data_IF_543036756504
#
_entry.id   IF_543036756504
#
_cell.length_a   1.000
_cell.length_b   1.000
_cell.length_c   1.000
_cell.angle_alpha   90.00
_cell.angle_beta   90.00
_cell.angle_gamma   90.00
#
_symmetry.space_group_name_H-M   'P 1'
#
loop_
_entity.id
_entity.type
_entity.pdbx_description
1 polymer ?
#
# COMPACT_ATOMS: atom_id res chain seq x y z
N UNK A 1 40.62 -11.50 -7.55
CA UNK A 1 39.26 -11.24 -7.74
C UNK A 1 38.77 -10.42 -6.67
N UNK A 2 39.25 -9.31 -6.58
CA UNK A 2 38.05 -8.41 -5.82
C UNK A 2 36.56 -8.21 -6.81
N UNK A 3 35.98 -9.06 -6.39
CA UNK A 3 34.46 -8.90 -6.60
C UNK A 3 33.77 -6.95 -6.09
N UNK A 4 33.36 -6.26 -7.03
CA UNK A 4 33.04 -5.18 -6.65
C UNK A 4 31.98 -5.06 -5.95
N UNK A 5 31.76 -4.18 -4.28
CA UNK A 5 30.39 -4.26 -3.44
C UNK A 5 29.44 -4.00 -4.38
N UNK A 6 28.36 -4.26 -4.10
CA UNK A 6 27.18 -3.84 -5.24
C UNK A 6 26.68 -2.53 -4.66
N UNK A 7 27.56 -1.84 -4.14
CA UNK A 7 27.29 -0.28 -4.01
C UNK A 7 28.26 0.70 -4.52
N UNK A 8 29.21 0.03 -5.64
CA UNK A 8 29.97 1.01 -6.65
C UNK A 8 29.98 0.47 -7.92
N UNK A 9 28.70 -0.77 -8.20
CA UNK A 9 28.66 -0.94 -9.95
C UNK A 9 27.36 0.02 -10.28
N UNK A 10 27.31 0.36 -11.43
CA UNK A 10 26.24 1.57 -12.28
C UNK A 10 26.18 0.81 -13.42
N UNK A 11 26.50 -0.16 -13.97
CA UNK A 11 26.38 -1.00 -15.26
C UNK A 11 26.83 -2.31 -15.03
N UNK A 12 25.99 -2.91 -15.79
CA UNK A 12 26.75 -4.45 -15.82
C UNK A 12 27.86 -4.67 -16.87
N UNK A 13 29.34 -4.79 -15.96
CA UNK A 13 30.00 -5.15 -16.42
C UNK A 13 30.77 -7.12 -15.91
N UNK A 14 31.60 -7.19 -16.64
CA UNK A 14 32.28 -8.22 -16.32
C UNK A 14 32.61 -8.31 -15.16
N UNK A 15 32.91 -7.21 -14.32
CA UNK A 15 33.87 -6.90 -12.63
C UNK A 15 32.10 -6.96 -11.87
N UNK A 16 30.73 -6.69 -12.39
CA UNK A 16 29.14 -6.47 -11.59
C UNK A 16 28.03 -7.64 -12.03
N UNK A 17 28.41 -8.83 -12.01
CA UNK A 17 27.29 -9.91 -12.80
C UNK A 17 26.00 -9.04 -11.78
N UNK A 18 24.98 -9.64 -12.76
CA UNK A 18 23.39 -9.37 -12.14
C UNK A 18 22.83 -9.94 -11.54
N UNK A 19 24.01 -11.27 -11.10
CA UNK A 19 23.90 -11.86 -9.59
C UNK A 19 24.49 -10.71 -8.56
N UNK A 20 24.77 -9.68 -8.86
CA UNK A 20 25.07 -9.03 -7.45
C UNK A 20 24.34 -7.79 -7.77
N UNK A 21 23.44 -7.47 -8.24
CA UNK A 21 22.15 -6.56 -8.78
C UNK A 21 21.34 -6.99 -6.83
N UNK A 22 20.73 -5.88 -6.95
CA UNK A 22 19.89 -5.97 -5.62
C UNK A 22 18.55 -7.10 -5.86
N UNK A 23 18.55 -7.57 -6.88
CA UNK A 23 16.97 -8.55 -7.11
C UNK A 23 17.63 -9.66 -7.62
N UNK A 24 19.08 -10.15 -8.28
CA UNK A 24 19.63 -11.02 -8.04
C UNK A 24 18.95 -12.21 -9.76
N UNK A 25 18.40 -10.81 -10.92
CA UNK A 25 17.73 -11.91 -11.55
C UNK A 25 17.10 -10.46 -12.65
N UNK A 26 17.25 -10.53 -13.76
CA UNK A 26 16.05 -9.66 -14.68
C UNK A 26 15.08 -9.49 -14.12
N UNK A 27 14.28 -8.83 -13.67
CA UNK A 27 12.72 -8.11 -14.29
C UNK A 27 11.76 -8.09 -15.31
N UNK A 28 11.36 -9.60 -15.43
CA UNK A 28 10.59 -10.04 -16.61
C UNK A 28 10.15 -8.41 -17.75
N UNK A 29 9.84 -8.03 -18.88
CA UNK A 29 9.76 -6.89 -19.62
C UNK A 29 7.99 -7.62 -19.89
N UNK A 30 7.82 -8.12 -20.65
CA UNK A 30 5.92 -8.22 -20.95
C UNK A 30 5.31 -8.08 -19.56
N UNK A 31 5.87 -8.68 -18.35
CA UNK A 31 4.83 -9.00 -17.29
C UNK A 31 5.06 -7.36 -16.88
N UNK A 32 5.57 -6.69 -16.47
CA UNK A 32 5.82 -5.30 -16.29
C UNK A 32 5.37 -4.90 -16.91
N UNK A 33 5.27 -4.37 -18.28
CA UNK A 33 4.64 -3.50 -19.26
C UNK A 33 3.37 -4.16 -19.57
N UNK A 34 3.01 -5.41 -19.21
CA UNK A 34 1.40 -5.67 -19.17
C UNK A 34 0.32 -4.92 -17.94
N UNK A 35 1.69 -5.28 -17.05
CA UNK A 35 0.86 -4.67 -15.30
C UNK A 35 0.77 -2.77 -15.30
N UNK A 36 1.77 -2.11 -16.58
CA UNK A 36 1.67 -0.69 -16.77
C UNK A 36 0.75 -0.66 -17.41
N UNK A 37 0.52 -0.99 -18.57
CA UNK A 37 -0.85 -1.28 -19.51
C UNK A 37 -2.20 -1.43 -18.66
N UNK A 38 -2.18 -2.28 -17.73
CA UNK A 38 -3.07 -2.42 -16.60
C UNK A 38 -4.17 -1.56 -15.40
N UNK A 39 -2.73 -0.80 -15.30
CA UNK A 39 -3.15 0.28 -13.96
C UNK A 39 -3.30 1.50 -15.00
N UNK A 40 -3.44 1.80 -16.28
CA UNK A 40 -3.03 2.82 -17.58
C UNK A 40 -4.60 2.94 -17.35
N UNK A 41 -5.05 1.15 -17.95
CA UNK A 41 -6.27 1.35 -18.44
C UNK A 41 -7.54 1.70 -17.08
N UNK A 42 -7.02 0.83 -16.16
CA UNK A 42 -7.94 1.32 -14.35
C UNK A 42 -7.88 2.99 -14.36
N UNK A 43 -6.49 3.37 -14.47
CA UNK A 43 -6.34 5.21 -14.49
C UNK A 43 -7.69 5.53 -15.23
N UNK A 44 -7.65 5.04 -16.81
CA UNK A 44 -8.88 5.74 -17.18
C UNK A 44 -10.12 5.76 -17.37
N UNK A 45 -10.61 4.54 -16.56
CA UNK A 45 -11.42 3.65 -16.70
C UNK A 45 -12.13 4.41 -14.96
N UNK A 46 -11.51 5.09 -13.84
CA UNK A 46 -11.59 5.99 -12.42
C UNK A 46 -11.85 7.22 -13.26
N UNK A 47 -11.05 8.00 -14.21
CA UNK A 47 -11.43 9.28 -14.70
C UNK A 47 -12.48 9.04 -15.23
N UNK A 48 -12.89 8.28 -16.04
CA UNK A 48 -14.30 8.35 -16.60
C UNK A 48 -15.23 8.32 -15.64
N UNK A 49 -15.10 7.40 -14.25
CA UNK A 49 -16.11 7.21 -13.38
C UNK A 49 -16.05 8.65 -12.29
N UNK A 50 -15.15 9.64 -12.52
CA UNK A 50 -15.11 10.65 -11.95
C UNK A 50 -16.24 11.27 -12.54
N UNK A 51 -15.68 11.73 -13.65
CA UNK A 51 -16.70 12.41 -14.16
C UNK A 51 -18.29 12.11 -14.58
N UNK A 52 -18.88 10.86 -14.46
CA UNK A 52 -19.69 10.53 -14.27
C UNK A 52 -20.43 10.46 -12.99
N UNK A 53 -20.25 10.04 -11.85
CA UNK A 53 -20.24 9.92 -10.75
C UNK A 53 -19.63 10.80 -9.48
N UNK A 54 -19.56 11.94 -10.11
CA UNK A 54 -18.37 13.14 -9.10
C UNK A 54 -18.25 13.14 -7.82
N UNK A 55 -17.40 11.73 -7.63
CA UNK A 55 -16.84 10.82 -6.89
C UNK A 55 -15.01 11.26 -6.36
N UNK A 56 -15.12 12.76 -6.28
CA UNK A 56 -13.86 13.47 -6.52
C UNK A 56 -12.55 12.93 -5.41
N UNK A 57 -12.68 12.90 -4.40
CA UNK A 57 -12.29 12.13 -3.00
C UNK A 57 -11.50 10.86 -3.23
N UNK A 58 -12.94 9.99 -3.70
CA UNK A 58 -12.41 8.31 -3.58
C UNK A 58 -11.96 8.28 -4.69
N UNK A 59 -12.08 9.28 -5.91
CA UNK A 59 -11.15 9.00 -7.60
C UNK A 59 -9.78 9.52 -7.16
N UNK A 60 -9.83 10.48 -6.28
CA UNK A 60 -8.25 11.58 -6.30
C UNK A 60 -7.51 10.02 -5.70
N UNK A 61 -7.47 9.90 -4.80
CA UNK A 61 -6.91 8.39 -3.74
C UNK A 61 -6.80 7.00 -4.57
N UNK A 62 -8.24 6.63 -5.61
CA UNK A 62 -7.78 6.05 -6.63
C UNK A 62 -7.11 6.11 -7.92
N UNK A 63 -6.76 7.10 -8.24
CA UNK A 63 -5.83 7.53 -9.04
C UNK A 63 -4.52 7.96 -9.07
N UNK A 64 -4.20 8.40 -8.26
CA UNK A 64 -2.66 8.43 -7.30
C UNK A 64 -2.16 6.84 -7.03
N UNK A 65 -2.95 6.02 -6.23
CA UNK A 65 -3.19 4.57 -6.25
C UNK A 65 -2.51 3.83 -7.57
N UNK A 66 -3.22 4.02 -8.27
CA UNK A 66 -2.80 3.57 -9.95
C UNK A 66 -1.43 4.39 -10.43
N UNK A 67 -1.53 5.37 -10.51
CA UNK A 67 -0.35 6.11 -10.93
C UNK A 67 1.11 5.83 -10.22
N UNK A 68 0.70 5.79 -8.88
CA UNK A 68 1.82 5.01 -8.24
C UNK A 68 2.18 3.59 -8.29
N UNK A 69 1.73 2.66 -8.84
CA UNK A 69 1.41 1.25 -9.20
C UNK A 69 2.31 1.28 -10.94
N UNK A 70 1.56 2.25 -11.43
CA UNK A 70 1.80 2.52 -12.87
C UNK A 70 3.53 3.00 -13.00
N UNK A 71 3.62 3.79 -12.69
CA UNK A 71 5.48 4.65 -12.06
C UNK A 71 6.78 3.64 -11.79
N UNK A 72 5.77 2.86 -10.51
CA UNK A 72 6.63 1.47 -9.69
C UNK A 72 6.94 0.26 -10.93
N UNK A 73 5.87 0.18 -11.69
CA UNK A 73 6.35 -0.99 -12.87
C UNK A 73 6.91 -0.03 -13.86
N UNK A 74 6.95 1.15 -14.40
CA UNK A 74 8.04 1.51 -15.09
C UNK A 74 9.99 1.41 -14.61
N UNK A 75 9.41 1.56 -13.56
CA UNK A 75 10.59 1.77 -12.40
C UNK A 75 11.57 0.80 -12.79
N UNK A 76 10.34 -1.17 -12.74
CA UNK A 76 10.99 -1.98 -13.28
C UNK A 76 11.53 -2.37 -14.49
N UNK A 77 10.79 -1.30 -15.07
CA UNK A 77 11.30 -2.01 -16.71
C UNK A 77 13.00 -1.23 -16.66
N UNK A 78 12.88 -0.05 -16.28
CA UNK A 78 14.15 0.55 -16.51
C UNK A 78 15.15 -0.22 -15.72
N UNK A 79 14.76 -1.20 -14.62
CA UNK A 79 15.72 -1.71 -13.90
C UNK A 79 16.33 -3.21 -14.56
N UNK A 80 15.18 -3.47 -15.62
CA UNK A 80 15.91 -4.22 -16.78
C UNK A 80 16.74 -4.25 -17.52
N UNK A 81 16.65 -2.56 -17.63
CA UNK A 81 17.67 -2.10 -18.91
C UNK A 81 18.90 -2.10 -18.06
N UNK A 82 18.66 -1.70 -16.80
CA UNK A 82 20.25 -1.32 -15.95
C UNK A 82 19.58 -1.70 -14.36
N UNK A 83 19.93 -3.11 -14.19
CA UNK A 83 19.89 -3.84 -12.55
C UNK A 83 20.58 -2.65 -11.99
N UNK A 84 21.15 -1.93 -12.02
CA UNK A 84 22.66 -0.99 -11.24
C UNK A 84 22.05 0.26 -11.07
N UNK A 85 20.85 0.77 -11.72
CA UNK A 85 19.95 1.95 -11.63
C UNK A 85 19.71 2.03 -10.64
N UNK A 86 20.08 3.46 -9.69
CA UNK A 86 19.67 3.68 -8.38
C UNK A 86 18.45 4.24 -8.67
N UNK A 87 18.05 5.45 -9.45
CA UNK A 87 17.07 5.97 -10.04
C UNK A 87 16.10 4.90 -9.96
N UNK A 88 15.56 3.82 -10.99
CA UNK A 88 14.91 3.04 -11.12
C UNK A 88 14.56 2.03 -9.77
N UNK A 89 15.15 1.78 -9.22
CA UNK A 89 15.20 1.56 -7.67
C UNK A 89 14.47 2.18 -7.01
N UNK A 90 14.61 3.24 -6.63
CA UNK A 90 14.60 4.22 -5.71
C UNK A 90 12.89 4.54 -6.57
N UNK A 91 13.01 4.87 -7.37
CA UNK A 91 10.90 4.95 -8.03
C UNK A 91 10.36 3.60 -8.04
N UNK A 92 10.49 2.67 -8.34
CA UNK A 92 10.08 1.69 -7.91
C UNK A 92 9.54 1.20 -6.16
N UNK A 93 10.77 0.90 -5.06
CA UNK A 93 10.73 1.06 -4.12
C UNK A 93 9.62 2.19 -3.22
N UNK A 94 9.96 3.55 -3.81
CA UNK A 94 9.10 4.51 -3.09
C UNK A 94 7.57 4.53 -3.58
N UNK A 95 7.07 4.09 -4.87
CA UNK A 95 5.66 4.34 -5.47
C UNK A 95 5.07 3.22 -4.94
N UNK A 96 5.61 1.96 -5.20
CA UNK A 96 5.53 0.43 -4.68
C UNK A 96 4.66 0.42 -3.49
N UNK A 97 5.75 0.99 -2.33
CA UNK A 97 5.08 1.39 -1.10
C UNK A 97 3.88 2.60 -0.72
N UNK A 98 4.24 3.58 -1.27
CA UNK A 98 2.60 4.31 -1.21
C UNK A 98 1.46 4.44 -1.61
N UNK A 99 1.59 3.54 -3.38
CA UNK A 99 0.05 3.32 -3.64
C UNK A 99 -0.94 2.60 -2.70
N UNK A 100 -0.20 1.73 -2.08
CA UNK A 100 -1.55 0.76 -1.38
C UNK A 100 -1.65 1.72 -0.02
N UNK A 101 -1.43 2.35 0.54
CA UNK A 101 -1.70 3.42 1.71
C UNK A 101 -3.14 4.59 0.50
N UNK A 102 -2.95 4.83 -0.63
CA UNK A 102 -3.96 5.25 -1.45
C UNK A 102 -5.06 4.55 -1.50
N UNK A 103 -5.17 3.36 -1.76
CA UNK A 103 -5.68 2.19 -2.17
C UNK A 103 -6.47 1.96 -0.34
N UNK A 104 -6.25 1.95 0.67
CA UNK A 104 -6.73 1.82 1.91
C UNK A 104 -7.09 3.22 2.14
N UNK A 105 -7.30 4.29 1.70
CA UNK A 105 -7.91 5.95 1.88
C UNK A 105 -8.92 5.80 1.23
N UNK A 106 -8.51 4.82 0.04
CA UNK A 106 -10.31 4.83 -0.86
C UNK A 106 -11.74 3.76 -0.10
N UNK A 107 -10.86 2.82 0.50
CA UNK A 107 -11.69 1.97 1.38
C UNK A 107 -12.02 2.45 2.55
N UNK A 108 -11.29 3.32 2.79
CA UNK A 108 -11.81 4.33 4.00
C UNK A 108 -13.18 4.95 3.87
N UNK A 109 -12.91 5.91 2.63
CA UNK A 109 -13.97 6.92 2.55
C UNK A 109 -14.72 6.28 1.87
N UNK A 110 -14.98 5.07 1.12
CA UNK A 110 -16.13 3.90 0.53
C UNK A 110 -16.87 3.41 2.08
N UNK A 111 -16.16 2.75 3.13
CA UNK A 111 -16.72 2.68 4.55
C UNK A 111 -17.51 3.59 4.78
N UNK A 112 -16.73 5.18 5.18
CA UNK A 112 -17.74 5.94 5.52
C UNK A 112 -19.20 6.40 4.72
N UNK A 113 -18.87 6.65 3.73
CA UNK A 113 -20.37 6.37 2.93
C UNK A 113 -21.42 5.48 3.47
N UNK A 114 -20.96 3.93 3.07
CA UNK A 114 -21.50 2.77 3.99
C UNK A 114 -22.03 3.03 5.07
N UNK A 115 -21.21 3.37 6.28
CA UNK A 115 -21.68 3.17 7.33
C UNK A 115 -22.83 4.56 7.56
N UNK A 116 -22.82 5.62 6.71
CA UNK A 116 -23.68 6.78 6.54
C UNK A 116 -25.28 6.25 6.24
N UNK A 117 -25.06 5.32 4.99
CA UNK A 117 -26.31 5.11 4.70
C UNK A 117 -27.10 4.00 5.06
N UNK A 118 -26.49 2.74 5.47
CA UNK A 118 -27.11 2.05 6.13
C UNK A 118 -27.53 2.31 7.82
N UNK A 119 -27.09 3.33 8.44
CA UNK A 119 -27.63 3.46 9.90
C UNK A 119 -26.05 4.47 10.51
N UNK A 120 -26.22 5.55 10.98
CA UNK A 120 -25.09 5.87 12.10
C UNK A 120 -25.00 5.48 12.89
N UNK A 121 -25.87 4.90 13.98
CA UNK A 121 -26.32 4.49 15.08
C UNK A 121 -25.94 2.86 14.82
N UNK A 122 -25.35 2.53 14.30
CA UNK A 122 -25.04 0.82 14.23
C UNK A 122 -23.36 1.23 14.54
N UNK A 123 -22.62 1.93 14.00
CA UNK A 123 -21.31 2.49 14.44
C UNK A 123 -20.94 2.74 16.32
N UNK A 124 -19.99 2.37 16.29
CA UNK A 124 -19.18 2.62 17.72
C UNK A 124 -18.35 3.58 18.00
N UNK A 125 -18.30 4.79 16.65
CA UNK A 125 -18.02 6.20 16.14
C UNK A 125 -18.46 6.51 15.35
N UNK A 126 -18.46 7.86 15.09
CA UNK A 126 -18.92 8.98 14.28
C UNK A 126 -18.22 8.40 13.00
N UNK A 127 -19.18 7.78 11.81
CA UNK A 127 -17.67 7.30 10.45
C UNK A 127 -16.96 8.55 10.18
N UNK A 128 -17.33 10.08 10.19
CA UNK A 128 -16.78 10.96 9.60
C UNK A 128 -15.28 10.87 10.46
N UNK A 129 -14.92 10.88 11.93
CA UNK A 129 -13.95 10.74 12.43
C UNK A 129 -13.27 9.90 11.73
N UNK A 130 -13.01 8.90 12.16
CA UNK A 130 -12.32 7.50 11.62
C UNK A 130 -11.56 7.54 10.35
N UNK A 131 -12.31 7.97 9.11
CA UNK A 131 -12.02 8.43 7.91
C UNK A 131 -10.70 9.22 8.20
N UNK A 132 -11.00 10.14 9.14
CA UNK A 132 -10.02 11.11 8.75
C UNK A 132 -8.70 10.78 9.98
N UNK A 133 -8.71 10.42 10.86
CA UNK A 133 -7.99 10.24 12.11
C UNK A 133 -7.21 8.57 10.80
N UNK A 134 -7.78 7.77 10.45
CA UNK A 134 -6.79 6.63 9.94
C UNK A 134 -5.88 6.96 8.94
N UNK A 135 -6.87 8.22 7.87
CA UNK A 135 -6.07 8.34 6.87
C UNK A 135 -4.67 9.08 7.18
N UNK A 136 -4.80 10.39 7.96
CA UNK A 136 -3.75 11.19 8.77
C UNK A 136 -2.45 10.09 9.50
N UNK A 137 -2.84 8.81 10.20
CA UNK A 137 -2.30 8.18 10.86
C UNK A 137 -1.48 7.71 9.82
N UNK A 138 -2.22 6.91 8.40
CA UNK A 138 -1.48 6.21 7.31
C UNK A 138 -0.39 7.18 6.96
N UNK A 139 -0.48 8.75 6.86
CA UNK A 139 -0.25 9.95 6.16
C UNK A 139 1.47 10.05 7.44
N UNK A 140 1.10 9.84 8.21
CA UNK A 140 2.18 10.24 9.30
C UNK A 140 3.70 8.52 9.15
N UNK A 141 2.86 7.72 8.98
CA UNK A 141 3.53 6.48 9.21
C UNK A 141 4.25 6.62 7.40
N UNK A 142 3.42 6.76 6.09
CA UNK A 142 4.17 7.06 5.11
C UNK A 142 5.20 7.94 5.16
N UNK A 143 5.36 9.13 6.04
CA UNK A 143 6.16 10.16 6.22
C UNK A 143 7.44 10.06 6.74
N UNK A 144 7.39 9.02 8.16
CA UNK A 144 8.10 8.25 8.64
C UNK A 144 9.28 7.37 7.66
N UNK A 145 8.54 6.46 6.88
CA UNK A 145 8.56 5.37 6.21
C UNK A 145 9.51 6.58 5.38
N UNK A 146 9.42 7.38 4.92
CA UNK A 146 10.26 8.18 3.04
C UNK A 146 11.32 8.82 4.57
N UNK A 147 11.20 8.94 5.07
CA UNK A 147 12.35 10.15 6.12
C UNK A 147 13.37 8.95 6.17
N UNK A 148 12.91 7.98 6.85
CA UNK A 148 13.58 6.72 7.34
C UNK A 148 14.38 6.19 6.62
N UNK A 149 13.81 5.66 4.97
CA UNK A 149 14.31 5.30 4.16
C UNK A 149 14.98 6.22 3.42
N UNK A 150 15.26 7.28 3.03
CA UNK A 150 16.41 8.27 2.88
C UNK A 150 17.15 8.76 3.60
N UNK A 151 17.05 8.62 5.07
CA UNK A 151 18.23 9.05 5.93
C UNK A 151 18.95 7.41 5.57
N UNK A 152 18.58 6.30 5.49
CA UNK A 152 18.99 5.18 5.38
C UNK A 152 20.05 4.63 3.93
N UNK A 153 19.12 5.28 2.96
CA UNK A 153 20.15 5.71 1.56
C UNK A 153 21.35 6.79 1.81
N UNK A 154 21.10 7.72 2.19
CA UNK A 154 22.04 8.90 2.09
C UNK A 154 23.08 8.57 3.43
N UNK A 155 23.32 7.62 3.87
CA UNK A 155 23.80 6.85 5.54
C UNK A 155 25.32 6.38 4.33
N UNK A 156 26.07 7.22 4.10
CA UNK A 156 27.40 6.27 3.37
C UNK A 156 28.18 5.29 4.14
N UNK A 157 28.98 5.93 4.75
CA UNK A 157 29.43 5.16 5.98
C UNK A 157 29.73 5.23 7.52
N UNK A 158 28.21 6.09 7.77
CA UNK A 158 27.77 6.09 9.24
C UNK A 158 26.71 4.95 9.26
N UNK A 159 26.99 3.97 10.17
CA UNK A 159 26.30 3.09 10.58
C UNK A 159 25.12 3.73 11.96
N UNK A 160 25.59 4.35 12.53
CA UNK A 160 24.47 5.21 13.87
C UNK A 160 23.64 5.66 12.84
N UNK A 161 24.12 6.47 11.19
CA UNK A 161 22.55 6.85 10.59
C UNK A 161 22.10 6.25 9.88
N UNK A 162 22.79 5.02 9.19
CA UNK A 162 21.47 4.21 8.76
C UNK A 162 21.16 3.18 9.58
N UNK A 163 20.92 2.98 11.24
CA UNK A 163 20.39 2.06 11.98
C UNK A 163 19.08 3.43 12.20
N UNK A 164 19.43 4.97 12.48
CA UNK A 164 18.98 5.33 12.98
C UNK A 164 17.28 5.36 11.76
N UNK A 165 18.18 5.51 10.36
CA UNK A 165 17.27 5.84 9.37
C UNK A 165 15.96 4.14 9.43
N UNK A 166 17.28 3.21 9.67
CA UNK A 166 16.23 1.76 9.92
C UNK A 166 15.20 2.01 10.59
N UNK A 167 15.67 2.43 12.16
CA UNK A 167 14.63 2.46 12.95
C UNK A 167 13.41 3.46 12.81
N UNK A 168 13.58 4.33 12.29
CA UNK A 168 12.39 5.38 11.89
C UNK A 168 11.37 4.80 10.76
N UNK A 169 12.01 4.17 9.97
CA UNK A 169 11.38 3.87 8.98
C UNK A 169 10.17 1.92 9.81
N UNK A 170 10.80 1.60 10.42
CA UNK A 170 10.47 0.58 11.22
C UNK A 170 8.83 0.91 11.88
N UNK A 171 9.44 2.13 13.06
CA UNK A 171 8.12 2.76 13.67
C UNK A 171 6.97 3.25 12.94
N UNK A 172 7.44 3.85 11.39
CA UNK A 172 5.99 3.64 10.70
C UNK A 172 5.82 2.31 10.18
N UNK A 173 6.07 1.66 9.49
CA UNK A 173 5.72 0.45 9.40
C UNK A 173 4.86 -0.22 10.61
N UNK A 174 4.80 -0.37 11.72
CA UNK A 174 4.55 -1.03 12.95
C UNK A 174 3.36 -0.02 12.97
N UNK A 175 3.41 0.86 13.36
CA UNK A 175 2.52 2.21 13.28
C UNK A 175 1.08 2.01 12.10
N UNK A 176 1.61 1.83 10.84
CA UNK A 176 0.95 1.82 9.98
C UNK A 176 0.09 -0.44 10.08
N UNK A 177 0.78 -0.99 10.96
CA UNK A 177 0.04 -2.64 10.84
C UNK A 177 -0.82 -2.14 11.76
N UNK A 178 -0.20 -1.78 12.99
CA UNK A 178 -1.25 -1.43 14.24
C UNK A 178 -2.88 -0.79 14.41
N UNK A 179 -2.71 0.31 12.84
CA UNK A 179 -4.26 0.96 12.50
C UNK A 179 -4.82 0.24 11.90
N UNK A 180 -4.13 0.06 10.94
CA UNK A 180 -5.28 -1.07 9.74
C UNK A 180 -5.75 -2.50 10.71
N UNK A 181 -5.15 -3.26 11.87
CA UNK A 181 -5.84 -4.41 12.71
C UNK A 181 -6.78 -3.23 13.31
N UNK A 182 -6.45 -2.41 13.65
CA UNK A 182 -7.79 -1.91 14.62
C UNK A 182 -8.96 -1.18 14.04
N UNK A 183 -8.53 -0.67 12.79
CA UNK A 183 -9.48 -0.58 11.16
C UNK A 183 -10.10 -1.54 10.70
N UNK A 184 -9.77 -2.79 10.70
CA UNK A 184 -10.25 -4.30 10.35
C UNK A 184 -10.89 -4.72 11.61
N UNK A 185 -10.65 -4.79 12.69
CA UNK A 185 -11.29 -5.14 13.69
C UNK A 185 -12.58 -3.85 13.86
N UNK A 186 -12.83 -2.88 13.73
CA UNK A 186 -13.88 -2.32 13.82
C UNK A 186 -14.73 -2.47 12.76
N UNK A 187 -14.12 -2.58 11.42
CA UNK A 187 -15.01 -3.15 10.16
C UNK A 187 -15.76 -4.58 10.74
N UNK A 188 -15.39 -5.26 11.12
CA UNK A 188 -16.20 -6.40 11.29
C UNK A 188 -16.38 -6.15 12.63
N UNK A 189 -16.38 -5.49 13.17
CA UNK A 189 -17.64 -5.04 14.52
C UNK A 189 -18.97 -4.74 14.12
N UNK A 190 -18.66 -3.77 13.37
CA UNK A 190 -20.09 -3.11 12.64
C UNK A 190 -20.55 -3.78 11.50
N UNK A 191 -19.99 -4.99 10.91
CA UNK A 191 -20.48 -6.02 10.23
C UNK A 191 -21.18 -7.10 10.70
N UNK A 192 -20.60 -7.23 12.00
CA UNK A 192 -21.33 -8.14 13.24
C UNK A 192 -22.79 -7.66 13.64
N UNK A 193 -22.60 -6.74 14.03
CA UNK A 193 -23.54 -5.74 14.84
C UNK A 193 -24.91 -5.61 13.50
N UNK A 194 -24.74 -5.33 12.50
CA UNK A 194 -24.97 -5.06 11.18
C UNK A 194 -26.27 -6.54 11.10
N UNK A 195 -25.23 -7.44 10.76
CA UNK A 195 -25.88 -9.03 10.51
C UNK A 195 -26.92 -9.15 11.96
N UNK A 196 -26.83 -8.70 12.78
CA UNK A 196 -27.39 -9.09 14.08
C UNK A 196 -28.72 -8.18 14.24
N UNK A 197 -29.01 -6.93 14.09
CA UNK A 197 -29.96 -6.08 13.34
C UNK A 197 -31.09 -6.73 12.54
N UNK A 198 -29.72 -7.24 11.74
CA UNK A 198 -30.71 -8.04 10.56
C UNK A 198 -31.77 -8.86 10.49
N UNK A 199 -31.16 -9.64 11.65
CA UNK A 199 -32.07 -11.27 12.65
C UNK A 199 -33.22 -10.40 13.58
N UNK A 200 -33.18 -8.86 13.93
CA UNK A 200 -34.16 -8.78 14.85
C UNK A 200 -35.46 -7.71 14.64
N UNK A 201 -35.06 -7.45 13.05
CA UNK A 201 -36.29 -6.72 12.41
C UNK A 201 -35.54 -4.73 11.94
N UNK A 202 -34.62 -5.30 11.54
CA UNK A 202 -34.00 -4.04 10.42
C UNK A 202 -34.36 -2.98 9.49
N UNK A 203 -34.15 -2.12 9.37
CA UNK A 203 -34.78 -0.61 8.49
C UNK A 203 -34.96 -1.15 7.17
N UNK A 204 -36.24 -0.76 6.81
CA UNK A 204 -36.42 -1.36 5.11
C UNK A 204 -35.10 -0.78 3.84
N UNK A 205 -34.56 0.09 4.61
CA UNK A 205 -33.56 0.81 3.33
C UNK A 205 -32.29 -0.12 3.68
N UNK A 206 -31.72 -0.66 4.85
CA UNK A 206 -30.83 -1.72 4.80
C UNK A 206 -31.41 -2.91 3.67
N UNK A 207 -32.64 -3.22 4.06
CA UNK A 207 -33.08 -4.51 3.43
C UNK A 207 -32.67 -4.26 1.68
N UNK A 208 -33.10 -3.30 1.53
CA UNK A 208 -33.16 -3.14 -0.03
C UNK A 208 -31.78 -2.94 -0.72
N UNK A 209 -30.68 -2.26 0.17
CA UNK A 209 -29.68 -1.93 -0.54
C UNK A 209 -28.66 -3.73 -0.08
N UNK A 210 -28.97 -4.95 0.70
CA UNK A 210 -28.13 -5.72 1.04
C UNK A 210 -29.05 -6.88 0.06
N UNK A 211 -30.36 -6.52 -0.74
CA UNK A 211 -30.93 -7.42 -1.96
C UNK A 211 -29.96 -7.26 -3.16
N UNK A 212 -29.16 -5.83 -3.37
CA UNK A 212 -28.51 -5.71 -4.49
C UNK A 212 -27.32 -6.41 -4.66
N UNK A 213 -27.36 -7.68 -5.48
CA UNK A 213 -26.03 -8.24 -6.18
C UNK A 213 -25.00 -7.50 -6.47
N UNK A 214 -25.31 -6.49 -6.80
CA UNK A 214 -24.17 -5.23 -7.33
C UNK A 214 -23.23 -4.94 -6.01
N UNK A 215 -24.56 -4.31 -4.95
CA UNK A 215 -23.81 -3.86 -3.72
C UNK A 215 -22.84 -5.25 -2.61
N UNK A 216 -23.68 -6.34 -3.18
CA UNK A 216 -22.30 -7.85 -2.18
C UNK A 216 -21.40 -8.14 -2.93
N UNK A 217 -21.17 -7.58 -4.51
CA UNK A 217 -19.85 -7.92 -4.80
C UNK A 217 -19.11 -6.90 -4.72
N UNK A 218 -19.63 -5.39 -4.67
CA UNK A 218 -18.93 -3.84 -4.33
C UNK A 218 -17.85 -4.51 -2.63
N UNK A 219 -18.95 -4.82 -2.29
CA UNK A 219 -18.69 -5.33 -0.24
C UNK A 219 -17.60 -6.42 -0.47
N UNK A 220 -17.93 -7.55 -0.91
CA UNK A 220 -16.84 -8.81 -0.93
C UNK A 220 -15.08 -8.25 -1.97
N UNK A 221 -15.63 -7.34 -3.01
CA UNK A 221 -14.52 -6.47 -3.89
C UNK A 221 -13.53 -5.65 -2.47
N UNK A 222 -14.54 -4.82 -1.90
CA UNK A 222 -13.55 -3.96 -0.99
C UNK A 222 -13.46 -4.85 0.57
N UNK A 223 -13.69 -5.77 0.58
CA UNK A 223 -13.27 -6.88 1.66
C UNK A 223 -12.19 -7.38 1.74
N UNK A 224 -12.18 -7.94 -0.13
CA UNK A 224 -10.99 -8.45 -0.50
C UNK A 224 -9.70 -7.92 -0.68
N UNK A 225 -9.90 -6.09 -1.15
CA UNK A 225 -8.27 -5.19 -1.89
C UNK A 225 -8.42 -5.04 -0.45
N UNK A 226 -9.01 -5.03 1.32
CA UNK A 226 -8.35 -4.52 2.59
C UNK A 226 -7.67 -5.51 2.81
N UNK A 227 -8.35 -7.00 2.77
CA UNK A 227 -7.28 -8.09 3.11
C UNK A 227 -5.80 -8.06 2.33
N UNK A 228 -5.83 -7.96 1.03
CA UNK A 228 -4.64 -8.15 0.46
C UNK A 228 -3.94 -7.09 0.94
N UNK A 229 -4.32 -5.79 1.39
CA UNK A 229 -3.10 -4.62 1.57
C UNK A 229 -2.73 -4.44 3.07
N UNK A 230 -3.67 -5.20 3.73
CA UNK A 230 -3.44 -5.79 5.16
C UNK A 230 -2.43 -6.98 4.94
N UNK A 231 -2.58 -8.09 4.13
CA UNK A 231 -1.41 -8.85 4.31
C UNK A 231 -0.28 -8.46 3.52
N UNK A 232 0.05 -7.57 2.49
CA UNK A 232 1.38 -6.70 2.50
C UNK A 232 1.69 -5.90 3.36
N UNK A 233 1.10 -5.37 4.50
CA UNK A 233 1.82 -4.86 5.38
C UNK A 233 2.41 -5.93 6.26
N UNK A 234 1.94 -6.60 6.45
CA UNK A 234 2.47 -7.81 7.81
C UNK A 234 3.48 -8.53 7.03
N UNK A 235 3.54 -8.45 6.00
CA UNK A 235 4.75 -9.47 5.11
C UNK A 235 5.85 -8.25 5.13
N UNK A 236 5.49 -7.08 4.95
CA UNK A 236 6.57 -5.97 4.68
C UNK A 236 7.08 -5.43 6.02
N UNK A 237 6.27 -6.09 7.60
CA UNK A 237 6.58 -6.19 8.65
C UNK A 237 7.54 -6.99 8.90
N UNK A 238 7.42 -8.40 8.90
CA UNK A 238 7.92 -9.75 8.35
C UNK A 238 9.12 -9.31 8.45
N UNK A 239 9.02 -8.82 6.95
CA UNK A 239 10.58 -8.75 5.75
C UNK A 239 11.42 -7.97 6.48
N UNK A 240 11.34 -6.97 7.06
CA UNK A 240 12.31 -5.84 7.94
C UNK A 240 12.33 -6.59 9.36
N UNK A 241 11.53 -7.25 9.86
CA UNK A 241 12.09 -7.75 11.31
C UNK A 241 12.75 -8.84 10.92
N UNK A 242 12.82 -10.00 9.80
CA UNK A 242 13.83 -10.47 9.66
C UNK A 242 15.05 -9.97 9.23
N UNK A 243 15.33 -8.61 8.60
CA UNK A 243 17.02 -8.16 7.86
C UNK A 243 17.46 -7.61 9.08
N UNK A 244 16.42 -7.18 10.36
CA UNK A 244 16.92 -7.16 11.45
C UNK A 244 18.27 -8.29 12.52
N UNK A 245 16.72 -8.94 12.27
CA UNK A 245 17.50 -9.71 12.88
C UNK A 245 18.44 -11.04 12.99
N UNK A 246 18.53 -10.47 11.08
CA UNK A 246 20.03 -11.22 10.39
C UNK A 246 20.89 -10.24 10.99
N UNK A 247 21.14 -8.75 11.43
CA UNK A 247 21.41 -7.96 11.24
C UNK A 247 22.55 -8.49 12.63
N UNK A 248 21.18 -8.78 13.87
CA UNK A 248 22.01 -9.35 14.66
C UNK A 248 22.45 -10.70 15.07
N UNK A 249 22.41 -11.28 14.08
CA UNK A 249 22.84 -12.62 14.19
C UNK A 249 23.98 -12.95 13.37
N UNK A 250 24.52 -12.09 12.11
CA UNK A 250 25.83 -11.99 11.50
C UNK A 250 26.68 -10.93 12.53
N UNK A 251 26.51 -10.70 13.62
CA UNK A 251 27.27 -9.62 14.93
C UNK A 251 27.76 -10.38 15.62
#
# INVERSE_FOLDING_TARGET
MEGGSPLTCTEVTAQCPVEASIYGYYPNRPINAALVIVFGILMLVQGWQTFKYKTYTYSFAMTVGCLGEAIGYVGRIILHDNPFSATGFQMQITTLIMAPAFFSAAIYLTLKHLCLALGPNLSLLKPRFYTWIFIGVDLLSLTLQGIGGGLAATAKQNKAQQDAGTNVMIAGIVWQVFTLTVFGFLVAHFFWRLRSERRHGANPTAKQLWGSRKFKLFLGSTTVAFLFIFIRCVYRYVSFLMSVWFKYLCR
#
